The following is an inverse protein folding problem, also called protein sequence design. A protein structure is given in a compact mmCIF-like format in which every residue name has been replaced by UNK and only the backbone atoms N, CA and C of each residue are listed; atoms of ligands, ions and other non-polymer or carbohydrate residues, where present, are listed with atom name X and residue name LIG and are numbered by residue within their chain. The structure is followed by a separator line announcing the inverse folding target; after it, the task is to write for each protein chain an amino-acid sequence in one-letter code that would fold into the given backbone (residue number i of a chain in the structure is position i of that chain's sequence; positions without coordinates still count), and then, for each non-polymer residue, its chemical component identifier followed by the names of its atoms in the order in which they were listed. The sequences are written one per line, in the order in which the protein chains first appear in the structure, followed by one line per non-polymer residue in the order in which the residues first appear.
data_IF_698333887647
#
_entry.id   IF_698333887647
#
_cell.length_a   1.000
_cell.length_b   1.000
_cell.length_c   1.000
_cell.angle_alpha   90.00
_cell.angle_beta   90.00
_cell.angle_gamma   90.00
#
_symmetry.space_group_name_H-M   'P 1'
#
loop_
_entity.id
_entity.type
_entity.pdbx_description
1 polymer ?
#
# COMPACT_ATOMS: atom_id res chain seq x y z
N UNK A 1 -3.88 -16.58 -9.95
CA UNK A 1 -4.17 -16.65 -8.58
C UNK A 1 -4.59 -17.89 -8.37
N UNK A 2 -5.62 -18.43 -9.00
CA UNK A 2 -6.51 -19.33 -8.70
C UNK A 2 -5.88 -20.39 -7.98
N UNK A 3 -4.65 -21.13 -8.08
CA UNK A 3 -3.68 -22.30 -8.10
C UNK A 3 -3.03 -22.06 -6.83
N UNK A 4 -2.81 -20.40 -6.74
CA UNK A 4 -2.18 -20.23 -5.57
C UNK A 4 -2.94 -20.42 -4.28
N UNK A 5 -4.43 -19.74 -4.32
CA UNK A 5 -5.71 -19.80 -3.52
C UNK A 5 -5.98 -21.77 -3.30
N UNK A 6 -6.08 -22.63 -4.32
CA UNK A 6 -6.06 -23.84 -3.72
C UNK A 6 -5.10 -24.18 -3.21
N UNK A 7 -3.77 -23.94 -2.98
CA UNK A 7 -2.69 -24.49 -2.57
C UNK A 7 -2.46 -24.05 -1.14
N UNK A 8 -2.91 -22.57 -0.95
CA UNK A 8 -3.11 -22.18 0.63
C UNK A 8 -4.16 -23.15 1.38
N UNK A 9 -5.12 -23.17 0.95
CA UNK A 9 -6.28 -23.95 1.09
C UNK A 9 -5.95 -25.00 1.96
N UNK A 10 -5.18 -26.17 0.71
CA UNK A 10 -4.88 -27.64 1.56
C UNK A 10 -3.82 -27.87 2.04
N UNK A 11 -2.62 -26.30 2.35
CA UNK A 11 -1.73 -26.62 3.22
C UNK A 11 -1.06 -26.66 4.49
N UNK A 12 -2.27 -26.55 5.09
CA UNK A 12 -2.23 -26.37 6.81
C UNK A 12 -1.53 -25.99 7.16
N UNK A 13 -0.44 -24.84 6.31
CA UNK A 13 0.76 -24.13 6.86
C UNK A 13 -0.03 -22.22 7.18
N UNK A 14 0.35 -21.62 8.71
CA UNK A 14 0.25 -20.50 9.03
C UNK A 14 1.46 -19.46 7.99
N UNK A 15 0.68 -19.10 7.38
CA UNK A 15 1.53 -18.17 5.75
C UNK A 15 1.32 -16.81 6.78
N UNK A 16 2.76 -15.81 7.28
CA UNK A 16 3.00 -14.57 8.06
C UNK A 16 3.68 -13.99 7.44
N UNK A 17 3.94 -14.31 5.88
CA UNK A 17 4.84 -13.20 4.88
C UNK A 17 4.38 -13.74 3.54
N UNK A 18 4.17 -12.80 2.74
CA UNK A 18 3.57 -12.58 1.62
C UNK A 18 4.64 -11.53 0.74
N UNK A 19 4.77 -11.91 -0.67
CA UNK A 19 5.29 -10.99 -1.30
C UNK A 19 4.76 -11.27 -2.46
N UNK A 20 4.17 -10.23 -3.19
CA UNK A 20 3.62 -10.46 -4.76
C UNK A 20 4.20 -9.50 -5.85
N UNK A 21 5.16 -10.34 -6.10
CA UNK A 21 6.23 -9.01 -7.24
C UNK A 21 6.88 -10.49 -8.47
N UNK A 22 6.58 -9.86 -9.85
CA UNK A 22 6.31 -8.44 -9.85
C UNK A 22 4.66 -8.67 -10.30
N UNK A 23 3.97 -7.09 -9.54
CA UNK A 23 3.17 -6.58 -9.72
C UNK A 23 1.92 -7.65 -10.10
N UNK A 24 0.45 -7.48 -9.17
CA UNK A 24 -0.12 -8.40 -9.73
C UNK A 24 -1.48 -7.19 -9.71
N UNK A 25 -2.98 -7.87 -11.01
CA UNK A 25 -4.08 -7.31 -10.86
C UNK A 25 -5.09 -7.29 -9.66
N UNK A 26 -5.35 -6.29 -9.04
CA UNK A 26 -6.26 -6.43 -7.87
C UNK A 26 -7.64 -6.79 -8.73
N UNK A 27 -8.31 -8.10 -7.83
CA UNK A 27 -9.80 -8.36 -8.21
C UNK A 27 -10.40 -9.32 -7.65
N UNK A 28 -10.84 -10.24 -7.89
CA UNK A 28 -11.47 -11.00 -6.78
C UNK A 28 -10.55 -12.12 -6.40
N UNK A 29 -9.68 -12.81 -7.54
CA UNK A 29 -8.96 -13.67 -7.26
C UNK A 29 -7.35 -13.22 -6.17
N UNK A 30 -7.42 -11.90 -5.72
CA UNK A 30 -6.05 -11.29 -5.06
C UNK A 30 -6.82 -11.38 -3.86
N UNK A 31 -7.96 -11.15 -3.83
CA UNK A 31 -9.12 -10.44 -2.98
C UNK A 31 -9.44 -12.47 -2.07
N UNK A 32 -9.36 -13.26 -2.60
CA UNK A 32 -9.83 -14.44 -2.12
C UNK A 32 -8.66 -14.85 -1.59
N UNK A 33 -6.87 -14.78 -2.06
CA UNK A 33 -6.22 -15.25 -1.16
C UNK A 33 -5.90 -14.27 -0.17
N UNK A 34 -5.79 -13.33 -0.16
CA UNK A 34 -5.76 -12.44 1.12
C UNK A 34 -6.45 -12.85 1.99
N UNK A 35 -7.93 -12.74 1.97
CA UNK A 35 -8.57 -13.32 2.88
C UNK A 35 -8.30 -14.60 3.65
N UNK A 36 -7.95 -15.52 2.74
CA UNK A 36 -7.37 -16.73 3.39
C UNK A 36 -5.92 -16.85 3.80
N UNK A 37 -5.36 -15.52 4.05
CA UNK A 37 -3.89 -15.29 4.71
C UNK A 37 -4.61 -14.88 5.94
N UNK A 38 -5.06 -14.66 6.79
CA UNK A 38 -5.72 -13.88 8.03
C UNK A 38 -4.22 -13.66 9.08
N UNK A 39 -3.17 -14.68 9.26
CA UNK A 39 -2.17 -14.57 9.96
C UNK A 39 -1.45 -13.61 9.12
N UNK A 40 -1.51 -13.61 8.13
CA UNK A 40 0.09 -12.42 7.81
C UNK A 40 0.33 -11.15 8.88
N UNK A 41 1.50 -10.95 9.24
CA UNK A 41 1.99 -9.72 9.37
C UNK A 41 2.84 -9.46 8.78
N UNK A 42 2.80 -9.67 7.61
CA UNK A 42 4.30 -8.91 6.71
C UNK A 42 3.34 -9.10 5.40
N UNK A 43 3.32 -7.84 4.42
CA UNK A 43 2.18 -7.62 3.31
C UNK A 43 3.44 -6.77 2.16
N UNK A 44 4.04 -7.83 0.81
CA UNK A 44 4.66 -6.62 0.33
C UNK A 44 3.80 -6.79 -1.23
N UNK A 45 2.81 -5.92 -1.59
CA UNK A 45 1.96 -5.73 -3.08
C UNK A 45 2.56 -4.83 -4.34
N UNK A 46 2.44 -5.37 -5.18
CA UNK A 46 2.81 -4.35 -6.42
C UNK A 46 1.23 -4.47 -7.48
N UNK A 47 0.74 -3.21 -7.73
CA UNK A 47 -0.33 -3.41 -8.52
C UNK A 47 0.20 -2.14 -9.74
N UNK A 48 -0.48 -2.87 -10.73
CA UNK A 48 -0.61 -1.26 -11.97
C UNK A 48 -2.31 -1.24 -12.01
N UNK A 49 -2.45 -0.10 -11.16
CA UNK A 49 -3.84 0.17 -11.25
C UNK A 49 -4.30 1.07 -12.80
N UNK A 50 -5.58 0.71 -13.06
CA UNK A 50 -6.05 2.40 -13.46
C UNK A 50 -6.63 2.56 -12.17
N UNK A 51 -6.97 3.66 -12.52
CA UNK A 51 -7.22 4.40 -11.10
C UNK A 51 -8.67 4.20 -10.48
N UNK A 52 -9.31 3.55 -11.09
CA UNK A 52 -10.75 2.62 -10.14
C UNK A 52 -10.31 1.77 -9.08
N UNK A 53 -9.04 1.80 -9.44
CA UNK A 53 -8.15 0.10 -7.94
C UNK A 53 -7.51 0.71 -7.03
N UNK A 54 -7.06 1.94 -7.41
CA UNK A 54 -6.46 2.64 -5.70
C UNK A 54 -7.58 2.40 -4.85
N UNK A 55 -8.70 3.04 -4.78
CA UNK A 55 -9.82 3.17 -3.78
C UNK A 55 -9.74 1.83 -3.12
N UNK A 56 -10.04 1.03 -4.09
CA UNK A 56 -10.11 0.01 -3.45
C UNK A 56 -9.71 -0.89 -3.04
N UNK A 57 -8.33 -1.08 -3.60
CA UNK A 57 -7.26 -1.12 -3.20
C UNK A 57 -6.89 -1.28 -1.48
N UNK A 58 -7.06 0.72 -1.25
CA UNK A 58 -7.17 0.64 0.31
C UNK A 58 -8.74 0.38 1.04
N UNK A 59 -9.30 0.42 0.08
CA UNK A 59 -10.90 0.18 1.03
C UNK A 59 -11.18 -1.51 1.21
N UNK A 60 -10.26 -2.19 0.83
CA UNK A 60 -10.01 -3.56 0.80
C UNK A 60 -9.60 -3.91 2.07
N UNK A 61 -8.31 -3.35 1.86
CA UNK A 61 -7.26 -3.61 2.96
C UNK A 61 -7.41 -2.74 4.40
N UNK A 62 -8.33 -1.52 4.34
CA UNK A 62 -9.25 -1.11 5.48
C UNK A 62 -10.12 -2.01 6.33
N UNK A 63 -10.55 -2.76 5.33
CA UNK A 63 -11.65 -4.08 6.31
C UNK A 63 -11.26 -4.42 7.39
N UNK A 64 -11.36 -4.74 8.84
CA UNK A 64 -11.06 -5.32 10.16
C UNK A 64 -10.67 -6.75 9.93
N UNK A 65 -11.70 -7.38 9.42
CA UNK A 65 -11.99 -8.63 9.33
C UNK A 65 -10.35 -9.21 8.35
N UNK A 66 -10.05 -7.84 7.15
CA UNK A 66 -8.48 -8.56 5.87
C UNK A 66 -7.84 -8.56 6.89
N UNK A 67 -6.59 -9.10 6.85
CA UNK A 67 -5.31 -8.94 7.82
C UNK A 67 -5.12 -8.34 8.79
N UNK A 68 -6.45 -9.10 9.70
CA UNK A 68 -5.71 -8.81 10.98
C UNK A 68 -4.83 -8.57 11.90
N UNK A 69 -3.77 -9.24 11.26
CA UNK A 69 -2.52 -9.29 12.17
C UNK A 69 -1.58 -8.46 11.41
N UNK A 70 -1.93 -8.19 10.26
CA UNK A 70 -0.71 -7.27 9.84
C UNK A 70 -0.17 -5.69 10.32
N UNK A 71 0.87 -6.26 10.49
CA UNK A 71 1.90 -5.28 10.91
C UNK A 71 2.98 -4.11 10.02
N UNK A 72 3.26 -5.16 9.27
CA UNK A 72 4.06 -4.61 7.69
C UNK A 72 3.26 -4.78 7.21
N UNK A 73 3.08 -3.16 5.94
CA UNK A 73 2.20 -3.23 4.88
C UNK A 73 2.80 -2.24 4.02
N UNK A 74 3.49 -2.77 2.90
CA UNK A 74 4.29 -2.36 1.34
C UNK A 74 3.35 -2.32 0.29
N UNK A 75 3.01 -1.53 -0.50
CA UNK A 75 2.22 -1.15 -1.23
C UNK A 75 3.21 -0.41 -2.62
N UNK A 76 2.89 -1.31 -3.61
CA UNK A 76 3.50 -0.43 -4.83
C UNK A 76 2.54 -0.43 -5.81
N UNK A 77 2.70 1.25 -6.52
CA UNK A 77 1.60 1.68 -7.62
C UNK A 77 2.71 1.73 -8.54
N UNK A 78 2.39 1.67 -9.93
CA UNK A 78 2.86 1.56 -11.01
C UNK A 78 2.38 2.12 -12.26
N UNK A 79 2.36 3.29 -13.00
CA UNK A 79 1.83 3.73 -14.06
C UNK A 79 1.26 4.98 -13.97
N UNK A 80 1.49 5.38 -12.82
CA UNK A 80 0.13 6.63 -11.98
C UNK A 80 0.46 7.28 -12.74
N UNK A 81 -0.59 8.25 -12.53
CA UNK A 81 -0.59 10.02 -12.97
C UNK A 81 -0.35 10.74 -12.00
N UNK A 82 0.57 11.14 -11.36
CA UNK A 82 1.23 11.76 -9.93
C UNK A 82 -0.07 12.83 -10.06
N UNK A 83 -0.38 13.98 -10.77
CA UNK A 83 -0.82 15.02 -10.91
C UNK A 83 -2.77 14.58 -10.17
N UNK A 84 -3.16 12.91 -10.88
CA UNK A 84 -4.02 12.98 -10.07
C UNK A 84 -4.50 11.67 -9.27
N UNK A 85 -3.43 10.50 -9.44
CA UNK A 85 -3.34 9.53 -8.81
C UNK A 85 -3.04 9.63 -7.68
N UNK A 86 -1.79 10.63 -7.35
CA UNK A 86 -0.88 10.76 -6.31
C UNK A 86 -1.10 11.51 -4.82
N UNK A 87 -2.43 12.65 -5.06
CA UNK A 87 -3.57 12.87 -4.13
C UNK A 87 -4.41 11.63 -3.38
N UNK A 88 -5.09 11.54 -4.13
CA UNK A 88 -5.63 10.07 -4.32
C UNK A 88 -4.77 9.13 -3.04
N UNK A 89 -3.63 8.71 -3.65
CA UNK A 89 -3.03 7.87 -2.57
C UNK A 89 -2.67 8.39 -1.40
N UNK A 90 -1.98 9.61 -1.97
CA UNK A 90 -1.60 10.45 -0.28
C UNK A 90 -2.77 10.34 0.95
N UNK A 91 -3.96 10.74 0.52
CA UNK A 91 -5.63 10.72 0.85
C UNK A 91 -5.57 9.44 1.92
N UNK A 92 -5.54 8.55 1.17
CA UNK A 92 -5.63 6.69 1.00
C UNK A 92 -4.52 6.41 2.04
N UNK A 93 -3.84 6.65 2.34
CA UNK A 93 -2.37 6.64 2.97
C UNK A 93 -2.85 7.19 4.26
N UNK A 94 -3.20 8.48 4.49
CA UNK A 94 -3.66 8.85 5.78
C UNK A 94 -4.76 8.12 6.61
N UNK A 95 -5.11 7.81 5.59
CA UNK A 95 -6.78 7.18 5.82
C UNK A 95 -6.46 5.96 6.52
N UNK A 96 -5.40 5.03 5.80
CA UNK A 96 -5.31 3.36 6.56
C UNK A 96 -4.37 3.56 7.51
N UNK A 97 -3.65 4.00 7.61
CA UNK A 97 -2.52 4.75 8.75
C UNK A 97 -3.25 5.30 10.35
N UNK A 98 -4.79 5.73 10.11
CA UNK A 98 -5.90 5.79 11.26
C UNK A 98 -6.50 4.75 11.30
N UNK A 99 -6.68 4.39 9.99
CA UNK A 99 -7.66 2.68 10.48
C UNK A 99 -6.92 1.65 10.87
N UNK A 100 -5.65 1.23 10.56
CA UNK A 100 -5.45 0.52 11.06
C UNK A 100 -3.95 0.69 12.03
N UNK A 101 -3.94 1.90 12.77
CA UNK A 101 -3.30 2.51 13.41
C UNK A 101 -2.87 1.80 15.01
N UNK A 102 -3.65 0.65 15.29
CA UNK A 102 -3.01 0.01 16.70
C UNK A 102 -2.92 -1.47 16.03
N UNK A 103 -2.90 -1.89 14.83
CA UNK A 103 -2.17 -3.00 14.17
C UNK A 103 -0.83 -2.58 13.84
N UNK A 104 -0.73 -1.92 12.74
CA UNK A 104 0.26 -1.26 11.96
C UNK A 104 1.45 -0.56 12.50
N UNK A 105 2.52 -1.25 12.24
CA UNK A 105 3.76 -0.73 12.81
C UNK A 105 4.60 -0.01 11.51
N UNK A 106 4.92 -0.62 10.68
CA UNK A 106 5.28 -0.48 9.21
C UNK A 106 4.66 -0.19 7.78
N UNK A 107 4.35 0.60 7.50
CA UNK A 107 3.74 1.37 6.41
C UNK A 107 4.60 1.87 5.01
N UNK A 108 4.45 1.62 4.34
CA UNK A 108 5.55 1.74 2.93
C UNK A 108 4.67 1.69 1.71
N UNK A 109 4.83 3.08 1.42
CA UNK A 109 4.30 3.19 -0.01
C UNK A 109 5.18 3.58 -0.96
N UNK A 110 5.02 2.77 -2.43
CA UNK A 110 5.94 3.55 -3.56
C UNK A 110 4.98 3.94 -4.75
N UNK A 111 5.18 4.75 -5.25
CA UNK A 111 4.57 5.55 -6.51
C UNK A 111 5.43 5.95 -7.56
N UNK A 112 5.11 4.83 -8.68
CA UNK A 112 6.01 4.88 -9.49
C UNK A 112 5.23 6.03 -10.98
N UNK A 113 5.39 6.67 -11.54
CA UNK A 113 5.09 7.44 -12.28
C UNK A 113 4.90 6.77 -14.06
N UNK A 114 3.93 7.37 -14.87
CA UNK A 114 4.04 6.51 -16.54
C UNK A 114 4.99 7.27 -16.98
N UNK A 115 5.55 7.19 -18.51
CA UNK A 115 6.49 7.99 -18.69
C UNK A 115 6.13 9.05 -19.47
N UNK A 116 5.02 10.02 -19.32
CA UNK A 116 4.81 11.06 -19.90
C UNK A 116 4.53 11.83 -18.55
N UNK A 117 4.95 12.57 -17.95
CA UNK A 117 4.85 13.50 -16.60
C UNK A 117 6.07 14.28 -16.41
N UNK A 118 6.17 15.64 -17.27
CA UNK A 118 6.41 16.77 -16.68
C UNK A 118 6.84 17.14 -15.43
N UNK A 119 7.65 17.32 -14.81
CA UNK A 119 7.95 17.03 -13.14
C UNK A 119 6.83 17.09 -12.37
N UNK A 120 6.25 16.11 -11.66
CA UNK A 120 5.36 16.37 -10.71
C UNK A 120 5.49 17.32 -9.61
N UNK A 121 4.18 18.39 -10.10
CA UNK A 121 4.84 19.73 -9.21
C UNK A 121 3.67 19.47 -8.12
N UNK A 122 3.79 18.10 -7.19
CA UNK A 122 3.23 17.74 -5.98
C UNK A 122 3.74 17.62 -4.94
N UNK A 123 3.23 17.63 -3.36
CA UNK A 123 3.54 17.44 -2.49
C UNK A 123 2.23 16.13 -2.29
N UNK A 124 1.72 14.96 -2.64
CA UNK A 124 1.31 13.99 -2.27
C UNK A 124 0.06 13.60 -1.33
N UNK A 125 0.74 14.38 -0.20
CA UNK A 125 0.10 14.66 1.30
C UNK A 125 0.15 15.64 1.82
N UNK A 126 -1.32 16.38 2.22
CA UNK A 126 -1.54 17.45 2.24
C UNK A 126 -0.81 17.73 3.31
N UNK A 127 -1.00 19.00 3.91
CA UNK A 127 -0.31 19.70 5.38
C UNK A 127 -0.98 18.80 6.50
N UNK A 128 -1.88 18.52 6.38
CA UNK A 128 -3.00 18.34 7.64
C UNK A 128 -2.46 16.66 7.88
N UNK A 129 -2.47 16.44 6.50
CA UNK A 129 -1.85 14.64 6.00
C UNK A 129 -0.78 14.46 6.99
N UNK A 130 0.19 15.30 6.65
CA UNK A 130 1.50 15.20 7.07
C UNK A 130 1.94 15.74 8.93
N UNK A 131 0.67 16.26 9.07
CA UNK A 131 0.80 16.52 10.83
C UNK A 131 0.14 15.31 11.34
N UNK A 132 -0.96 14.70 10.53
CA UNK A 132 -1.44 13.14 10.98
C UNK A 132 -0.37 12.36 11.45
N UNK A 133 -0.09 11.64 10.11
CA UNK A 133 1.65 10.90 10.19
C UNK A 133 2.32 11.23 11.06
N UNK A 134 2.88 12.15 11.44
CA UNK A 134 4.46 12.26 12.31
C UNK A 134 3.38 11.93 13.50
N UNK A 135 1.93 12.40 14.04
CA UNK A 135 1.77 11.90 15.30
C UNK A 135 1.75 10.77 15.14
N UNK A 136 1.42 9.70 14.32
CA UNK A 136 0.94 8.27 14.09
C UNK A 136 2.81 7.68 14.56
N UNK A 137 3.71 8.34 13.84
CA UNK A 137 5.20 8.19 13.98
C UNK A 137 5.25 8.24 15.54
N UNK A 138 5.30 9.59 16.29
CA UNK A 138 5.74 9.37 17.86
C UNK A 138 4.57 8.56 18.82
N UNK A 139 3.12 7.83 18.17
CA UNK A 139 2.90 6.82 18.39
C UNK A 139 3.53 5.32 18.08
N UNK A 140 5.00 5.28 17.44
CA UNK A 140 5.71 4.07 16.99
C UNK A 140 5.24 3.55 15.94
N UNK A 141 4.40 3.91 14.93
CA UNK A 141 4.14 3.94 13.35
C UNK A 141 5.98 4.40 12.48
N UNK A 142 6.38 3.36 11.91
CA UNK A 142 7.20 4.03 10.69
C UNK A 142 6.59 3.94 9.50
N UNK A 143 6.06 5.30 8.71
CA UNK A 143 5.53 5.71 7.78
C UNK A 143 6.72 6.16 6.46
N UNK A 144 6.53 5.30 5.21
CA UNK A 144 7.54 5.62 4.52
C UNK A 144 6.82 6.17 3.41
N UNK A 145 6.51 6.60 2.40
CA UNK A 145 6.16 7.22 1.18
C UNK A 145 7.33 7.52 -0.19
N UNK A 146 7.46 6.97 -1.12
CA UNK A 146 8.40 7.14 -2.23
C UNK A 146 7.65 7.65 -3.33
N UNK A 147 7.94 8.57 -3.91
CA UNK A 147 7.67 8.59 -5.45
C UNK A 147 8.54 8.55 -6.88
N UNK A 148 8.52 7.92 -7.61
CA UNK A 148 9.63 7.25 -8.77
C UNK A 148 9.15 8.41 -10.18
N UNK A 149 9.92 8.77 -10.72
CA UNK A 149 9.29 9.67 -11.99
C UNK A 149 10.62 9.34 -12.71
N UNK A 150 10.48 8.84 -14.12
CA UNK A 150 11.22 8.97 -15.56
C UNK A 150 13.35 8.11 -14.66
N UNK A 151 12.48 7.26 -14.26
CA UNK A 151 14.63 6.90 -13.40
C UNK A 151 15.21 7.81 -12.54
N UNK A 152 14.65 9.33 -12.33
CA UNK A 152 15.03 9.56 -11.69
C UNK A 152 13.95 9.44 -10.08
N UNK A 153 14.89 8.78 -9.05
CA UNK A 153 14.18 9.04 -7.96
C UNK A 153 13.98 10.01 -7.50
N UNK A 154 12.54 10.59 -7.23
CA UNK A 154 12.16 11.77 -6.46
C UNK A 154 11.49 11.17 -5.21
N UNK A 155 12.92 10.59 -4.34
CA UNK A 155 12.32 10.21 -2.96
C UNK A 155 11.81 11.24 -2.10
N UNK A 156 10.60 11.77 -2.25
CA UNK A 156 9.81 12.48 -0.99
C UNK A 156 10.04 11.69 0.16
N UNK A 157 11.05 11.15 0.74
CA UNK A 157 11.04 10.52 1.93
C UNK A 157 10.72 11.06 3.05
N UNK A 158 9.66 11.05 3.37
CA UNK A 158 8.75 10.94 4.48
C UNK A 158 9.37 10.18 5.46
N UNK A 159 11.25 10.44 5.60
CA UNK A 159 11.60 9.22 6.74
C UNK A 159 12.00 10.29 7.21
N UNK A 160 10.53 10.58 8.14
CA UNK A 160 10.49 11.30 9.38
C UNK A 160 11.71 10.76 10.11
N UNK A 161 12.66 11.25 10.85
CA UNK A 161 13.80 11.24 11.94
C UNK A 161 13.43 10.95 13.20
#
# INVERSE_FOLDING_TARGET
MDTVGGLLRNSGCVLTHATFLPIVEFGPAFEEIIVLCSNLTYLNVGFIPPRENIDRVFSFMNQQNVLPALQTLKITFRGCNLSDDGLCIGQRLVETALVRRDTLRVFETSVHAGEYQNHPPTNIISAMGKALLERFKAEGMSITVMTIADGTRWKQCLEFA
#
